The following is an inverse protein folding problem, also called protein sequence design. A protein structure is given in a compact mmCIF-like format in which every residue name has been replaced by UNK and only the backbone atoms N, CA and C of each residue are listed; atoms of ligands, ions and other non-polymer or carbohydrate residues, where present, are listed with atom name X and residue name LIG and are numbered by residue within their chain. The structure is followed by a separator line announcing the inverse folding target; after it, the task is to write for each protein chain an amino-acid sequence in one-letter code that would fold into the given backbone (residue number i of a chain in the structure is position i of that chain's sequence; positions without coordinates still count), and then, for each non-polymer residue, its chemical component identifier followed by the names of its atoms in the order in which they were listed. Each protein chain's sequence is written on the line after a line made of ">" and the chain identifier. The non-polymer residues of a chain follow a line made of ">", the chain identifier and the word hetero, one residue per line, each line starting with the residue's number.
data_IF_786613680420
#
_entry.id   IF_786613680420
#
_cell.length_a   1.000
_cell.length_b   1.000
_cell.length_c   1.000
_cell.angle_alpha   90.00
_cell.angle_beta   90.00
_cell.angle_gamma   90.00
#
_symmetry.space_group_name_H-M   'P 1'
#
loop_
_entity.id
_entity.type
_entity.pdbx_description
1 polymer ?
#
# COMPACT_ATOMS: atom_id res chain seq x y z
N UNK A 1 12.80 -13.69 -14.32
CA UNK A 1 12.49 -13.77 -12.61
C UNK A 1 11.45 -12.62 -12.66
N UNK A 2 10.05 -12.89 -12.35
CA UNK A 2 9.30 -11.80 -12.01
C UNK A 2 9.57 -11.29 -10.41
N UNK A 3 10.27 -10.16 -9.94
CA UNK A 3 10.12 -9.83 -8.81
C UNK A 3 8.94 -9.49 -8.30
N UNK A 4 8.13 -9.65 -7.45
CA UNK A 4 6.94 -8.83 -6.33
C UNK A 4 7.64 -8.25 -5.18
N UNK A 5 6.43 -7.23 -5.32
CA UNK A 5 6.45 -6.28 -4.26
C UNK A 5 5.44 -6.28 -3.60
N UNK A 6 5.82 -6.18 -1.94
CA UNK A 6 4.32 -6.32 -0.55
C UNK A 6 3.60 -5.06 -0.96
N UNK A 7 2.73 -5.30 -1.30
CA UNK A 7 1.64 -3.31 -1.27
C UNK A 7 1.15 -4.02 0.54
N UNK A 8 1.21 -3.01 1.61
CA UNK A 8 0.92 -3.01 2.89
C UNK A 8 -0.40 -2.05 2.85
N UNK A 9 -1.43 -2.01 3.11
CA UNK A 9 -2.22 -0.83 2.90
C UNK A 9 -3.58 -1.07 4.27
N UNK A 10 -4.19 -0.59 4.57
CA UNK A 10 -5.19 -0.34 5.84
C UNK A 10 -6.58 -0.10 5.17
N UNK A 11 -7.71 -1.28 5.71
CA UNK A 11 -8.50 -0.82 4.99
C UNK A 11 -9.58 0.20 5.76
N UNK A 12 -9.99 1.04 4.70
CA UNK A 12 -10.95 1.94 4.84
C UNK A 12 -12.11 1.67 6.19
N UNK A 13 -12.57 0.54 5.75
CA UNK A 13 -14.04 0.58 6.55
C UNK A 13 -13.72 -0.37 8.05
N UNK A 14 -13.08 -1.28 8.20
CA UNK A 14 -12.64 -1.69 9.64
C UNK A 14 -11.22 -1.50 10.25
N UNK A 15 -10.39 -0.72 9.69
CA UNK A 15 -9.19 -0.39 10.15
C UNK A 15 -8.05 -1.25 9.99
N UNK A 16 -8.38 -2.85 9.40
CA UNK A 16 -7.76 -3.90 9.45
C UNK A 16 -5.73 -3.71 8.43
N UNK A 17 -4.96 -3.96 8.57
CA UNK A 17 -3.69 -3.71 8.18
C UNK A 17 -4.05 -5.37 7.04
N UNK A 18 -3.66 -5.00 5.94
CA UNK A 18 -3.86 -6.14 5.04
C UNK A 18 -2.37 -6.19 4.01
N UNK A 19 -2.33 -7.16 3.54
CA UNK A 19 -0.97 -7.64 2.40
C UNK A 19 -0.94 -8.20 1.46
N UNK A 20 -0.93 -7.75 0.51
CA UNK A 20 -0.52 -8.09 -1.26
C UNK A 20 0.43 -8.36 -2.13
N UNK A 21 0.98 -9.43 -2.49
CA UNK A 21 1.91 -9.55 -3.23
C UNK A 21 1.34 -9.30 -4.93
N UNK A 22 2.46 -7.81 -5.27
CA UNK A 22 1.75 -7.52 -7.03
C UNK A 22 3.25 -7.30 -7.28
N UNK A 23 2.94 -7.65 -8.53
CA UNK A 23 4.45 -7.23 -9.62
C UNK A 23 4.82 -5.91 -9.79
N UNK A 24 6.36 -6.34 -9.31
CA UNK A 24 6.90 -4.87 -9.46
C UNK A 24 6.46 -4.03 -10.47
N UNK A 25 6.55 -2.72 -10.43
CA UNK A 25 5.84 -1.63 -11.22
C UNK A 25 4.38 -1.46 -10.60
N UNK A 26 3.22 -2.34 -10.65
CA UNK A 26 2.34 -1.70 -10.05
C UNK A 26 1.76 -1.31 -9.70
N UNK A 27 1.55 -0.52 -9.95
CA UNK A 27 0.85 1.08 -9.58
C UNK A 27 -0.53 1.13 -9.11
N UNK A 28 -1.45 0.37 -8.82
CA UNK A 28 -2.89 -0.17 -8.90
C UNK A 28 -3.28 -1.28 -9.05
N UNK A 29 -3.64 -1.79 -7.64
CA UNK A 29 -4.45 -3.77 -7.79
C UNK A 29 -5.86 -3.75 -7.19
N UNK A 30 -6.47 -4.08 -7.34
CA UNK A 30 -7.84 -4.52 -6.45
C UNK A 30 -7.41 -5.87 -5.56
N UNK A 31 -8.10 -5.69 -4.28
CA UNK A 31 -8.19 -6.91 -3.41
C UNK A 31 -9.20 -6.49 -2.23
N UNK A 32 -9.02 -7.45 -1.40
CA UNK A 32 -10.47 -7.62 -0.56
C UNK A 32 -9.55 -7.60 1.12
N UNK A 33 -9.75 -7.05 1.72
CA UNK A 33 -9.83 -7.23 3.39
C UNK A 33 -9.73 -8.50 3.61
N UNK A 34 -8.92 -8.91 4.53
CA UNK A 34 -9.24 -10.39 4.73
C UNK A 34 -10.17 -10.73 6.02
N UNK A 35 -10.36 -9.40 6.84
CA UNK A 35 -10.90 -9.13 7.75
C UNK A 35 -12.85 -9.52 7.51
N UNK A 36 -13.07 -8.08 6.61
CA UNK A 36 -14.30 -7.33 6.54
C UNK A 36 -15.06 -8.23 4.91
N UNK A 37 -13.60 -8.65 4.32
CA UNK A 37 -14.46 -9.25 2.85
C UNK A 37 -14.37 -8.20 1.77
N UNK A 38 -14.46 -6.50 2.49
CA UNK A 38 -15.11 -5.41 1.63
C UNK A 38 -13.84 -5.18 0.36
N UNK A 39 -14.44 -5.11 -0.98
CA UNK A 39 -13.44 -5.18 -1.98
C UNK A 39 -13.14 -3.64 -2.27
N UNK A 40 -11.59 -3.11 -2.52
CA UNK A 40 -10.48 -1.96 -2.17
C UNK A 40 -9.72 -2.24 -3.57
N UNK A 41 -9.64 -1.23 -4.33
CA UNK A 41 -8.79 -0.46 -5.06
C UNK A 41 -7.36 -0.06 -4.16
N UNK A 42 -6.44 -0.54 -4.26
CA UNK A 42 -5.20 -0.14 -4.11
C UNK A 42 -4.07 0.49 -4.81
N UNK A 43 -3.49 1.58 -4.05
CA UNK A 43 -2.63 2.17 -4.90
C UNK A 43 -1.53 2.52 -4.31
N UNK A 44 -0.61 1.96 -5.25
CA UNK A 44 1.10 2.64 -4.82
C UNK A 44 1.12 3.83 -4.24
N UNK A 45 1.11 4.59 -3.20
CA UNK A 45 1.24 5.34 -2.80
C UNK A 45 2.91 6.11 -3.07
N UNK A 46 3.31 7.66 -3.43
CA UNK A 46 4.49 7.21 -3.76
C UNK A 46 5.72 7.85 -2.32
N UNK A 47 5.95 6.60 -2.65
CA UNK A 47 7.35 6.29 -1.26
C UNK A 47 8.17 6.70 -2.27
N UNK A 48 9.46 7.45 -1.74
CA UNK A 48 9.15 7.70 -0.01
C UNK A 48 8.63 9.33 -0.14
N UNK A 49 8.33 8.72 1.33
CA UNK A 49 7.48 10.07 2.18
C UNK A 49 9.02 11.41 2.08
N UNK A 50 8.71 12.28 1.30
CA UNK A 50 10.13 13.25 1.32
C UNK A 50 9.76 14.00 2.62
N UNK A 51 11.19 13.68 3.30
CA UNK A 51 11.32 14.50 4.41
C UNK A 51 12.36 15.64 3.96
N UNK A 52 11.18 17.18 4.55
CA UNK A 52 12.18 17.86 4.15
C UNK A 52 12.70 18.76 5.55
N UNK A 53 13.55 18.79 5.98
CA UNK A 53 14.71 18.92 6.78
C UNK A 53 15.17 20.71 7.02
N UNK A 54 14.60 21.61 7.59
CA UNK A 54 15.54 23.27 8.00
C UNK A 54 15.60 23.04 9.58
N UNK A 55 15.64 24.18 10.15
CA UNK A 55 17.39 24.43 10.35
C UNK A 55 17.87 24.02 11.61
N UNK A 56 19.38 23.53 11.63
CA UNK A 56 20.07 24.08 13.02
C UNK A 56 21.01 25.00 13.20
N UNK A 57 20.35 26.10 14.00
CA UNK A 57 20.45 27.61 13.65
C UNK A 57 19.73 28.49 13.25
#
# INVERSE_FOLDING_TARGET
>A
MQTGRTAEWLCTRCGATNRKLVPSGTSRALDRCVTCGTPHVIEADIRPVRWTARLDD
#
